data_IF_963668826815
#
_entry.id   IF_963668826815
#
_cell.length_a   1.000
_cell.length_b   1.000
_cell.length_c   1.000
_cell.angle_alpha   90.00
_cell.angle_beta   90.00
_cell.angle_gamma   90.00
#
_symmetry.space_group_name_H-M   'P 1'
#
loop_
_entity.id
_entity.type
_entity.pdbx_description
1 polymer ?
#
# COMPACT_ATOMS: atom_id res chain seq x y z
N UNK A 1 15.11 41.55 -15.17
CA UNK A 1 14.64 41.38 -14.11
C UNK A 1 14.08 40.39 -13.60
N UNK A 2 14.27 38.92 -13.05
CA UNK A 2 13.50 37.99 -12.88
C UNK A 2 13.81 38.30 -11.28
N UNK A 3 12.47 38.09 -10.60
CA UNK A 3 12.85 38.28 -9.30
C UNK A 3 12.39 36.48 -8.59
N UNK A 4 13.44 36.07 -8.33
CA UNK A 4 13.51 34.89 -7.82
C UNK A 4 12.46 35.11 -6.61
N UNK A 5 11.48 34.41 -6.74
CA UNK A 5 10.35 34.05 -5.51
C UNK A 5 11.07 32.70 -5.23
N UNK A 6 11.85 33.05 -4.10
CA UNK A 6 12.10 31.68 -3.10
C UNK A 6 10.87 31.29 -2.38
N UNK A 7 9.99 30.72 -2.96
CA UNK A 7 8.60 30.01 -2.19
C UNK A 7 9.93 29.04 -1.46
N UNK A 8 9.84 29.15 0.07
CA UNK A 8 10.32 28.37 0.67
C UNK A 8 9.08 27.09 1.05
N UNK A 9 8.68 26.40 0.05
CA UNK A 9 7.57 25.15 0.31
C UNK A 9 7.82 24.58 2.21
N UNK A 10 7.14 24.94 2.51
CA UNK A 10 7.39 24.13 4.20
C UNK A 10 7.36 22.66 3.81
N UNK A 11 8.57 22.11 4.77
CA UNK A 11 8.68 20.49 4.87
C UNK A 11 7.24 19.92 5.13
N UNK A 12 6.33 20.19 5.90
CA UNK A 12 5.08 20.10 6.43
C UNK A 12 3.91 19.75 4.83
N UNK A 13 3.91 20.98 3.85
CA UNK A 13 3.34 20.50 3.16
C UNK A 13 3.10 19.88 1.91
N UNK A 14 4.61 18.99 2.15
CA UNK A 14 4.76 18.34 0.74
C UNK A 14 4.37 16.67 1.44
N UNK A 15 3.84 16.83 2.62
CA UNK A 15 3.34 15.65 2.96
C UNK A 15 1.57 15.37 2.54
N UNK A 16 1.74 16.07 2.08
CA UNK A 16 -0.52 16.52 2.27
C UNK A 16 -0.09 16.82 0.55
N UNK A 17 0.46 16.75 -0.18
CA UNK A 17 0.11 17.20 -1.71
C UNK A 17 -0.48 15.92 -2.68
N UNK A 18 -1.66 15.27 -2.57
CA UNK A 18 -2.05 14.39 -3.78
C UNK A 18 -0.78 13.90 -5.02
N UNK A 19 -0.34 14.98 -5.96
CA UNK A 19 0.27 14.98 -6.67
C UNK A 19 2.05 14.17 -6.23
N UNK A 20 1.97 14.67 -4.65
CA UNK A 20 3.64 14.36 -4.17
C UNK A 20 3.71 12.52 -4.12
N UNK A 21 2.01 12.44 -3.38
CA UNK A 21 1.96 10.82 -2.97
C UNK A 21 1.63 10.11 -4.36
N UNK A 22 1.17 10.56 -5.43
CA UNK A 22 1.26 9.67 -6.89
C UNK A 22 2.41 9.35 -7.50
N UNK A 23 3.53 10.65 -7.18
CA UNK A 23 4.94 10.74 -8.10
C UNK A 23 5.62 9.20 -7.11
N UNK A 24 5.79 8.99 -5.95
CA UNK A 24 6.57 8.16 -5.38
C UNK A 24 5.61 6.77 -5.46
N UNK A 25 4.23 6.76 -5.72
CA UNK A 25 3.89 5.34 -5.96
C UNK A 25 4.53 4.63 -7.21
N UNK A 26 5.51 5.51 -8.28
CA UNK A 26 5.53 4.06 -9.18
C UNK A 26 6.64 3.29 -8.47
N UNK A 27 6.17 1.99 -9.05
CA UNK A 27 6.99 0.47 -9.26
C UNK A 27 6.71 0.14 -7.47
N UNK A 28 5.47 0.26 -7.36
CA UNK A 28 4.70 -0.33 -6.72
C UNK A 28 4.49 -1.86 -6.35
N UNK A 29 5.04 -2.56 -5.24
CA UNK A 29 4.66 -3.95 -6.05
C UNK A 29 4.33 -4.58 -3.92
N UNK A 30 3.65 -5.95 -4.27
CA UNK A 30 2.80 -6.76 -2.97
C UNK A 30 4.03 -7.08 -2.36
N UNK A 31 4.22 -6.94 -1.13
CA UNK A 31 4.81 -7.46 0.17
C UNK A 31 3.85 -7.91 1.14
N UNK A 32 4.63 -9.06 1.57
CA UNK A 32 4.13 -9.48 3.05
C UNK A 32 4.39 -8.73 4.14
N UNK A 33 4.46 -8.59 5.17
CA UNK A 33 4.54 -8.33 6.64
C UNK A 33 5.62 -9.40 7.34
N UNK A 34 5.93 -9.37 7.82
CA UNK A 34 5.90 -10.45 9.19
C UNK A 34 4.67 -10.67 10.15
N UNK A 35 4.07 -11.72 10.55
CA UNK A 35 2.69 -11.51 10.85
C UNK A 35 2.98 -11.37 12.33
N UNK A 36 4.32 -11.49 13.11
CA UNK A 36 4.48 -11.40 14.54
C UNK A 36 4.56 -9.76 14.85
N UNK A 37 5.03 -9.21 14.13
CA UNK A 37 5.08 -7.76 13.48
C UNK A 37 3.61 -6.83 13.54
N UNK A 38 3.09 -7.67 12.84
CA UNK A 38 1.74 -7.09 12.73
C UNK A 38 0.87 -7.19 13.74
N UNK A 39 0.55 -8.53 14.45
CA UNK A 39 0.54 -8.60 15.79
C UNK A 39 0.41 -8.13 16.96
N UNK A 40 2.01 -7.51 16.81
CA UNK A 40 2.48 -6.59 17.79
C UNK A 40 1.67 -5.04 17.49
N UNK A 41 1.94 -4.90 16.43
CA UNK A 41 0.90 -3.84 15.95
C UNK A 41 -0.65 -3.25 16.05
N UNK A 42 -1.02 -4.40 15.88
CA UNK A 42 -2.51 -4.25 16.47
C UNK A 42 -2.57 -4.29 17.94
N UNK A 43 -1.50 -4.52 18.87
CA UNK A 43 -2.09 -4.10 20.39
C UNK A 43 -1.80 -3.05 20.87
N UNK A 44 -1.67 -1.99 19.67
CA UNK A 44 -1.17 -0.78 20.03
C UNK A 44 -2.30 0.18 19.34
N UNK A 45 -3.06 -0.07 18.10
CA UNK A 45 -3.86 0.70 17.23
C UNK A 45 -4.99 -0.64 16.92
N UNK A 46 -6.60 -0.02 17.21
CA UNK A 46 -7.29 -0.97 16.83
C UNK A 46 -7.38 -1.53 15.17
N UNK A 47 -7.11 -0.10 14.68
CA UNK A 47 -7.51 -0.47 12.76
C UNK A 47 -6.50 -1.25 12.23
N UNK A 48 -5.50 -2.34 13.18
CA UNK A 48 -4.68 -3.01 12.59
C UNK A 48 -5.41 -4.37 12.69
N UNK A 49 -5.85 -5.20 11.74
CA UNK A 49 -6.42 -5.99 11.75
C UNK A 49 -5.04 -7.20 11.53
N UNK A 50 -5.45 -8.01 12.85
CA UNK A 50 -4.60 -9.11 12.70
C UNK A 50 -5.60 -10.39 12.85
N UNK A 51 -5.55 -11.59 12.29
CA UNK A 51 -6.46 -12.77 11.65
C UNK A 51 -5.12 -13.74 11.88
N UNK A 52 -5.44 -14.25 12.94
CA UNK A 52 -4.66 -15.85 12.98
C UNK A 52 -5.41 -16.77 12.23
N UNK A 53 -4.34 -17.95 11.82
CA UNK A 53 -4.43 -18.87 10.70
C UNK A 53 -4.73 -18.73 9.46
N UNK A 54 -4.62 -19.31 8.32
CA UNK A 54 -4.30 -19.09 6.98
C UNK A 54 -4.69 -17.92 6.74
N UNK A 55 -5.51 -16.86 6.83
CA UNK A 55 -5.53 -15.23 6.80
C UNK A 55 -4.52 -15.22 7.49
N UNK A 56 -3.50 -15.19 8.20
CA UNK A 56 -2.54 -14.53 8.59
C UNK A 56 -1.42 -13.14 7.58
N UNK A 57 -1.66 -14.16 6.41
CA UNK A 57 -0.80 -13.59 5.60
C UNK A 57 -1.36 -12.42 4.57
N UNK A 58 -1.70 -11.63 4.99
CA UNK A 58 -2.24 -10.28 4.20
C UNK A 58 -0.89 -9.50 3.39
N UNK A 59 -1.46 -9.41 2.30
CA UNK A 59 -0.66 -8.40 1.27
C UNK A 59 -0.52 -6.80 1.54
N UNK A 60 0.61 -6.87 1.65
CA UNK A 60 0.07 -4.78 1.54
C UNK A 60 1.26 -4.23 0.13
N UNK A 61 0.77 -3.49 -0.44
CA UNK A 61 1.37 -2.30 -1.01
C UNK A 61 3.03 -1.64 -0.72
N UNK A 62 3.69 -1.49 -1.26
CA UNK A 62 4.85 -1.19 -0.73
C UNK A 62 6.07 -0.29 -1.92
N UNK A 63 6.71 0.68 -1.74
CA UNK A 63 7.34 1.32 -0.30
C UNK A 63 6.06 2.60 -0.94
N UNK A 64 5.04 2.48 0.07
CA UNK A 64 4.39 4.12 -0.32
C UNK A 64 4.92 4.81 -0.11
N UNK A 65 5.63 5.42 0.97
CA UNK A 65 6.19 6.77 1.56
C UNK A 65 7.48 6.22 2.05
N UNK A 66 8.19 6.95 2.64
CA UNK A 66 9.16 6.67 3.84
C UNK A 66 9.84 8.14 4.20
N UNK A 67 9.69 8.15 6.15
CA UNK A 67 9.24 9.15 6.45
C UNK A 67 10.45 8.87 7.90
N UNK A 68 11.57 9.65 7.63
CA UNK A 68 13.01 9.01 8.54
C UNK A 68 13.34 7.73 8.43
N UNK A 69 13.53 7.39 7.65
CA UNK A 69 14.20 6.02 7.52
C UNK A 69 12.86 4.76 7.95
N UNK A 70 11.69 5.28 8.18
CA UNK A 70 10.94 4.40 8.30
C UNK A 70 9.93 4.06 6.93
N UNK A 71 9.44 2.95 6.30
CA UNK A 71 8.71 2.85 4.93
C UNK A 71 7.13 2.27 5.38
N UNK A 72 6.66 2.81 4.74
CA UNK A 72 5.04 2.45 4.87
C UNK A 72 4.29 2.17 3.95
N UNK A 73 3.85 0.59 4.16
CA UNK A 73 3.00 -0.28 3.62
C UNK A 73 1.29 0.15 3.72
N UNK A 74 0.86 -0.11 2.60
CA UNK A 74 -0.65 0.03 2.59
C UNK A 74 -0.93 -1.19 2.38
N UNK A 75 -2.20 -1.76 3.24
CA UNK A 75 -3.08 -2.96 2.64
C UNK A 75 -3.84 -2.90 2.24
N UNK A 76 -3.41 -4.38 1.04
CA UNK A 76 -4.25 -4.39 -0.11
C UNK A 76 -5.23 -5.75 0.19
N UNK A 77 -6.37 -5.12 -0.06
CA UNK A 77 -7.88 -6.15 0.34
C UNK A 77 -8.41 -6.62 -0.79
N UNK A 78 -9.20 -7.61 -0.40
CA UNK A 78 -10.09 -8.19 -1.67
C UNK A 78 -11.25 -7.37 -2.26
N UNK A 79 -11.27 -7.02 -3.38
CA UNK A 79 -12.72 -6.22 -3.67
C UNK A 79 -14.00 -7.23 -2.84
N UNK A 80 -15.20 -5.99 -2.59
CA UNK A 80 -16.09 -6.55 -1.97
C UNK A 80 -17.28 -5.84 -2.71
N UNK A 81 -18.58 -6.52 -2.46
CA UNK A 81 -19.84 -5.66 -3.15
C UNK A 81 -19.60 -4.30 -2.52
N UNK A 82 -19.37 -4.07 -1.33
CA UNK A 82 -19.61 -2.66 -0.41
C UNK A 82 -18.84 -1.25 -1.33
N UNK A 83 -17.74 -2.35 -2.11
CA UNK A 83 -16.55 -1.15 -2.26
C UNK A 83 -17.25 -0.39 -3.49
N UNK A 84 -18.11 -0.64 -4.73
CA UNK A 84 -18.71 -0.73 -5.66
C UNK A 84 -19.50 0.71 -5.41
N UNK A 85 -20.05 0.78 -4.10
CA UNK A 85 -21.12 2.35 -3.80
C UNK A 85 -19.45 3.34 -3.07
N UNK A 86 -18.44 2.83 -2.98
CA UNK A 86 -17.52 3.79 -2.14
C UNK A 86 -17.01 4.35 -3.46
N UNK A 87 -16.94 5.60 -3.04
CA UNK A 87 -15.89 6.40 -4.06
C UNK A 87 -14.60 6.47 -3.95
N UNK A 88 -14.03 6.45 -5.17
CA UNK A 88 -12.69 6.83 -5.12
C UNK A 88 -11.70 7.98 -4.44
N UNK A 89 -10.92 8.24 -3.55
CA UNK A 89 -10.10 9.18 -3.29
C UNK A 89 -8.83 8.83 -3.12
N UNK A 90 -7.89 9.66 -2.91
CA UNK A 90 -6.45 9.60 -2.47
C UNK A 90 -6.15 8.65 -1.40
N UNK A 91 -7.09 8.49 -0.55
CA UNK A 91 -6.71 7.67 0.56
C UNK A 91 -7.67 5.81 0.30
N UNK A 92 -8.56 6.01 -0.39
CA UNK A 92 -8.61 4.99 -1.07
C UNK A 92 -8.60 4.36 -2.87
N UNK A 93 -8.34 3.25 -2.72
CA UNK A 93 -8.14 3.14 -4.14
C UNK A 93 -8.04 2.01 -4.99
N UNK A 94 -9.31 1.99 -5.99
CA UNK A 94 -10.23 0.66 -6.10
C UNK A 94 -9.19 -0.05 -7.47
N UNK A 95 -8.63 -1.03 -7.36
CA UNK A 95 -7.61 -1.64 -8.48
C UNK A 95 -8.53 -2.48 -9.21
N UNK A 96 -9.47 -1.86 -10.09
CA UNK A 96 -10.61 -3.22 -10.81
C UNK A 96 -11.51 -3.84 -9.65
N UNK A 97 -11.94 -4.71 -9.97
CA UNK A 97 -12.79 -5.58 -9.08
C UNK A 97 -11.62 -6.88 -8.40
N UNK A 98 -10.54 -6.35 -8.63
CA UNK A 98 -9.52 -7.44 -7.90
C UNK A 98 -9.69 -6.96 -6.26
N UNK A 99 -9.17 -5.73 -6.36
CA UNK A 99 -8.19 -5.21 -4.74
C UNK A 99 -8.95 -3.84 -4.54
N UNK A 100 -8.88 -3.41 -2.99
CA UNK A 100 -8.38 -2.25 -2.78
C UNK A 100 -7.47 -1.68 -2.23
N UNK A 101 -6.70 -0.34 -2.05
CA UNK A 101 -5.75 -0.17 -1.19
C UNK A 101 -6.46 0.92 -0.40
N UNK A 102 -5.75 0.65 0.95
CA UNK A 102 -6.45 1.82 1.45
C UNK A 102 -5.07 2.33 2.29
N UNK A 103 -4.90 3.40 2.01
CA UNK A 103 -3.78 4.36 2.33
C UNK A 103 -3.76 5.09 3.35
N UNK A 104 -5.29 5.30 4.33
CA UNK A 104 -5.41 5.68 5.43
C UNK A 104 -4.90 4.64 6.67
N UNK A 105 -4.81 3.10 5.98
CA UNK A 105 -4.50 1.85 7.46
C UNK A 105 -2.61 1.55 6.75
N UNK A 106 -2.32 2.62 6.33
CA UNK A 106 -0.95 2.58 6.36
C UNK A 106 0.04 2.31 7.78
N UNK A 107 0.84 0.93 7.45
CA UNK A 107 1.64 0.77 8.57
C UNK A 107 3.18 1.19 8.68
N UNK A 108 4.33 1.57 9.73
CA UNK A 108 4.92 1.57 9.37
C UNK A 108 5.78 -0.07 9.92
N UNK A 109 7.17 -0.27 8.48
CA UNK A 109 7.62 -1.50 8.85
C UNK A 109 9.01 -1.33 8.21
N UNK A 110 9.96 -1.78 9.55
CA UNK A 110 11.19 -1.75 9.61
C UNK A 110 11.89 -2.71 8.54
N UNK A 111 12.77 -2.49 8.31
CA UNK A 111 13.71 -3.35 7.13
C UNK A 111 13.85 -4.62 7.68
N UNK A 112 13.64 -5.79 7.21
CA UNK A 112 13.67 -7.05 7.73
C UNK A 112 12.51 -7.61 8.33
N UNK A 113 11.45 -6.73 8.30
CA UNK A 113 10.18 -7.20 8.91
C UNK A 113 9.13 -7.69 7.65
N UNK A 114 9.68 -7.36 6.35
CA UNK A 114 8.91 -7.40 5.01
C UNK A 114 9.44 -7.74 4.14
N UNK A 115 8.52 -8.59 3.56
CA UNK A 115 9.43 -9.86 1.95
C UNK A 115 8.66 -9.54 0.91
N UNK A 116 9.44 -9.42 0.07
CA UNK A 116 8.75 -9.42 -1.65
C UNK A 116 8.00 -10.68 -1.89
N UNK A 117 6.78 -10.50 -2.45
CA UNK A 117 5.53 -11.37 -2.93
C UNK A 117 6.25 -12.16 -3.83
N UNK A 118 6.37 -13.32 -4.10
CA UNK A 118 7.39 -14.14 -5.35
C UNK A 118 5.76 -14.47 -5.82
N UNK A 119 4.99 -13.62 -6.57
CA UNK A 119 3.72 -14.15 -7.31
C UNK A 119 4.37 -15.36 -8.75
N UNK A 120 4.97 -15.64 -8.87
CA UNK A 120 5.37 -16.64 -10.00
C UNK A 120 5.44 -17.80 -9.28
N UNK A 121 6.49 -17.60 -7.89
CA UNK A 121 5.90 -18.77 -6.73
C UNK A 121 5.03 -19.58 -6.17
N UNK A 122 4.32 -19.05 -6.16
CA UNK A 122 2.48 -19.29 -5.64
C UNK A 122 2.67 -20.69 -6.34
N UNK A 123 2.07 -21.45 -5.10
CA UNK A 123 1.88 -23.01 -5.49
C UNK A 123 0.21 -23.19 -6.21
N UNK A 124 -0.93 -22.01 -5.27
CA UNK A 124 -2.26 -22.30 -5.92
C UNK A 124 -2.11 -21.37 -7.17
N UNK A 125 -2.71 -22.46 -7.93
CA UNK A 125 -3.16 -21.34 -9.23
C UNK A 125 -4.06 -20.49 -9.51
N UNK A 126 -5.28 -20.37 -8.74
CA UNK A 126 -6.14 -19.67 -8.63
C UNK A 126 -5.61 -18.19 -7.65
N UNK A 127 -5.21 -18.39 -7.10
CA UNK A 127 -4.60 -17.36 -6.10
C UNK A 127 -2.73 -16.91 -6.61
N UNK A 128 -2.28 -17.37 -7.29
CA UNK A 128 -1.06 -16.63 -8.80
C UNK A 128 -2.11 -16.46 -9.62
N UNK A 129 -2.83 -16.66 -10.53
CA UNK A 129 -3.75 -15.94 -10.94
C UNK A 129 -4.21 -14.35 -10.55
N UNK A 130 -4.81 -14.45 -9.59
CA UNK A 130 -5.19 -13.09 -9.32
C UNK A 130 -4.40 -12.22 -8.63
N UNK A 131 -3.43 -12.80 -8.02
CA UNK A 131 -1.88 -11.69 -7.68
C UNK A 131 -1.08 -11.31 -9.10
N UNK A 132 -1.21 -12.12 -10.26
CA UNK A 132 -0.21 -11.76 -11.38
C UNK A 132 -1.18 -10.58 -11.96
N UNK A 133 -2.60 -10.66 -11.41
CA UNK A 133 -4.05 -9.37 -12.32
C UNK A 133 -3.59 -8.38 -11.51
N UNK A 134 -3.04 -8.56 -10.03
CA UNK A 134 -3.69 -7.34 -9.16
C UNK A 134 -2.33 -6.45 -9.68
N UNK A 135 -1.30 -7.59 -9.69
CA UNK A 135 0.25 -7.10 -9.85
C UNK A 135 0.13 -5.46 -10.94
N UNK A 136 -0.48 -6.24 -11.84
CA UNK A 136 -0.67 -6.15 -13.38
C UNK A 136 -1.12 -4.39 -13.20
N UNK A 137 -2.62 -4.64 -12.68
CA UNK A 137 -3.10 -3.19 -12.18
C UNK A 137 -2.55 -2.23 -12.00
N UNK A 138 -2.50 -2.68 -10.44
CA UNK A 138 -0.96 -1.69 -9.91
C UNK A 138 -0.21 -1.31 -10.43
N UNK A 139 0.49 -1.82 -11.36
CA UNK A 139 1.69 -1.63 -12.27
C UNK A 139 1.13 -0.32 -13.44
N UNK A 140 -0.26 -0.83 -13.89
CA UNK A 140 -0.92 0.10 -14.71
C UNK A 140 -1.44 1.62 -14.12
N UNK A 141 -2.36 1.25 -12.88
CA UNK A 141 -2.68 2.33 -12.23
C UNK A 141 -1.85 3.25 -11.64
N UNK A 142 -0.44 3.12 -11.22
CA UNK A 142 0.41 4.09 -10.98
C UNK A 142 1.90 4.46 -12.50
N UNK A 143 1.87 3.93 -13.16
CA UNK A 143 2.33 4.28 -14.00
C UNK A 143 2.27 5.51 -14.91
N UNK A 144 1.57 5.75 -14.77
CA UNK A 144 0.79 7.17 -15.29
C UNK A 144 1.43 8.68 -14.37
#
# INVERSE_FOLDING_TARGET
MHSLINERVNSRDKVFCPCFMFRNMRGLKIYEVNPRYVKYLSAYQEHIFFSEGDKSSRKYIGIVLEINGLKYFAPLSSFKPKHKKMSEGVDFIKIKDYAVININNMIPVPDGEFYLVDVNGTKDPHYKFLLQAESREIACYFEL
#
